data_IF_019733083124
#
_entry.id   IF_019733083124
#
_cell.length_a   1.000
_cell.length_b   1.000
_cell.length_c   1.000
_cell.angle_alpha   90.00
_cell.angle_beta   90.00
_cell.angle_gamma   90.00
#
_symmetry.space_group_name_H-M   'P 1'
#
loop_
_entity.id
_entity.type
_entity.pdbx_description
1 polymer ?
#
# COMPACT_ATOMS: atom_id res chain seq x y z
N UNK A 1 -76.90 -15.92 -57.45
CA UNK A 1 -77.16 -14.89 -55.99
C UNK A 1 -76.30 -14.41 -55.45
N UNK A 2 -76.17 -12.98 -56.09
CA UNK A 2 -75.02 -12.28 -55.74
C UNK A 2 -74.41 -12.11 -53.73
N UNK A 3 -73.34 -12.23 -53.20
CA UNK A 3 -72.81 -10.80 -52.13
C UNK A 3 -71.45 -10.58 -52.41
N UNK A 4 -71.35 -9.07 -52.48
CA UNK A 4 -70.12 -8.59 -51.81
C UNK A 4 -70.18 -8.25 -50.35
N UNK A 5 -69.11 -8.24 -49.76
CA UNK A 5 -68.79 -7.39 -48.78
C UNK A 5 -66.92 -7.21 -48.98
N UNK A 6 -66.34 -6.24 -48.12
CA UNK A 6 -65.30 -5.81 -48.48
C UNK A 6 -65.12 -5.22 -46.94
N UNK A 7 -63.99 -5.56 -46.20
CA UNK A 7 -63.59 -5.18 -45.11
C UNK A 7 -62.03 -5.10 -44.95
N UNK A 8 -61.71 -3.62 -44.79
CA UNK A 8 -60.49 -3.07 -44.36
C UNK A 8 -59.46 -3.26 -43.75
N UNK A 9 -58.40 -3.27 -43.09
CA UNK A 9 -57.85 -3.90 -41.80
C UNK A 9 -56.40 -3.19 -41.90
N UNK A 10 -56.77 -2.17 -40.43
CA UNK A 10 -55.76 -0.93 -40.48
C UNK A 10 -54.55 -2.02 -40.08
N UNK A 11 -53.65 -1.58 -39.81
CA UNK A 11 -52.15 -2.13 -39.55
C UNK A 11 -52.00 -1.17 -38.56
N UNK A 12 -51.99 -1.58 -36.86
CA UNK A 12 -51.61 -1.08 -35.90
C UNK A 12 -50.06 -1.49 -35.54
N UNK A 13 -49.26 -0.10 -35.73
CA UNK A 13 -47.61 -0.21 -35.22
C UNK A 13 -47.70 -0.45 -32.98
N UNK A 14 -47.05 -1.80 -33.21
CA UNK A 14 -46.46 -1.64 -31.47
C UNK A 14 -44.93 -1.07 -31.57
N UNK A 15 -45.22 0.06 -31.33
CA UNK A 15 -43.46 0.63 -30.54
C UNK A 15 -43.41 -0.02 -29.11
N UNK A 16 -42.47 -0.74 -29.30
CA UNK A 16 -41.58 -1.43 -27.64
C UNK A 16 -40.69 -0.06 -27.25
N UNK A 17 -41.18 0.22 -26.32
CA UNK A 17 -40.25 1.13 -25.61
C UNK A 17 -39.70 0.55 -25.03
N UNK A 18 -38.14 0.19 -24.96
CA UNK A 18 -37.58 -0.15 -23.56
C UNK A 18 -36.98 0.67 -23.19
N UNK A 19 -37.80 0.85 -21.76
CA UNK A 19 -37.62 1.41 -20.49
C UNK A 19 -36.48 0.90 -19.85
N UNK A 20 -35.22 1.84 -20.03
CA UNK A 20 -33.97 1.58 -19.25
C UNK A 20 -34.38 2.36 -17.96
N UNK A 21 -34.48 1.27 -16.69
CA UNK A 21 -34.85 1.84 -15.35
C UNK A 21 -33.43 2.26 -15.25
N UNK A 22 -33.01 3.56 -14.73
CA UNK A 22 -31.74 4.22 -13.85
C UNK A 22 -31.91 3.13 -12.67
N UNK A 23 -30.52 3.32 -12.51
CA UNK A 23 -30.82 2.78 -11.15
C UNK A 23 -30.53 3.57 -10.13
N UNK A 24 -31.66 3.84 -9.31
CA UNK A 24 -32.44 4.67 -8.14
C UNK A 24 -31.37 4.41 -6.62
N UNK A 25 -30.25 5.18 -7.07
CA UNK A 25 -29.38 5.44 -6.04
C UNK A 25 -30.67 5.89 -5.00
N UNK A 26 -30.75 4.97 -3.71
CA UNK A 26 -31.56 5.46 -1.99
C UNK A 26 -30.89 7.05 -1.86
N UNK A 27 -31.91 7.51 -1.54
CA UNK A 27 -32.30 8.92 -2.08
C UNK A 27 -30.86 10.06 -1.67
N UNK A 28 -30.44 10.79 -2.53
CA UNK A 28 -30.07 11.97 -2.59
C UNK A 28 -30.93 13.19 -2.60
N UNK A 29 -30.62 14.81 -3.74
CA UNK A 29 -31.66 15.40 -3.99
C UNK A 29 -32.70 15.22 -5.05
N UNK A 30 -34.19 15.54 -4.15
CA UNK A 30 -35.37 15.08 -5.17
C UNK A 30 -35.29 16.06 -6.27
N UNK A 31 -35.09 15.68 -7.74
CA UNK A 31 -35.19 16.73 -8.66
C UNK A 31 -36.32 17.20 -8.96
N UNK A 32 -37.52 16.27 -8.98
CA UNK A 32 -38.56 16.58 -9.43
C UNK A 32 -39.36 18.54 -7.94
N UNK A 33 -38.01 18.26 -6.65
CA UNK A 33 -38.87 19.30 -5.63
C UNK A 33 -37.32 20.14 -5.67
N UNK A 34 -36.61 20.01 -6.85
CA UNK A 34 -35.54 21.26 -6.93
C UNK A 34 -36.24 23.01 -7.17
N UNK A 35 -36.19 24.04 -5.99
CA UNK A 35 -36.66 24.77 -6.24
C UNK A 35 -35.08 25.95 -6.56
N UNK A 36 -33.86 25.79 -5.75
CA UNK A 36 -33.04 26.82 -6.23
C UNK A 36 -32.38 26.27 -7.29
N UNK A 37 -31.53 27.78 -7.36
CA UNK A 37 -30.78 27.32 -8.69
C UNK A 37 -29.66 26.66 -8.76
N UNK A 38 -29.20 26.75 -7.41
CA UNK A 38 -28.31 25.56 -7.44
C UNK A 38 -28.78 24.15 -6.87
N UNK A 39 -30.24 23.68 -6.78
CA UNK A 39 -30.44 22.38 -6.93
C UNK A 39 -31.06 21.84 -8.24
N UNK A 40 -31.44 23.22 -9.22
CA UNK A 40 -31.78 22.90 -10.48
C UNK A 40 -30.38 23.30 -11.63
N UNK A 41 -29.00 23.04 -11.07
CA UNK A 41 -28.01 22.77 -11.67
C UNK A 41 -27.02 21.60 -11.33
N UNK A 42 -27.37 21.06 -10.19
CA UNK A 42 -27.04 19.61 -9.71
C UNK A 42 -27.79 18.58 -10.62
N UNK A 43 -29.18 18.77 -10.32
CA UNK A 43 -30.08 18.28 -11.22
C UNK A 43 -29.96 18.65 -12.75
N UNK A 44 -29.60 19.16 -13.15
CA UNK A 44 -29.28 19.46 -15.01
C UNK A 44 -27.79 18.58 -15.44
N UNK A 45 -26.90 18.24 -14.21
CA UNK A 45 -25.77 17.68 -14.52
C UNK A 45 -25.43 16.22 -13.90
N UNK A 46 -25.33 15.52 -14.84
CA UNK A 46 -25.31 13.88 -14.11
C UNK A 46 -24.33 13.44 -13.12
N UNK A 47 -22.72 14.40 -13.26
CA UNK A 47 -21.97 13.91 -12.75
C UNK A 47 -22.03 14.75 -10.90
N UNK A 48 -22.63 16.31 -10.94
CA UNK A 48 -23.15 16.66 -9.52
C UNK A 48 -24.02 15.33 -9.41
N UNK A 49 -25.29 15.23 -9.85
CA UNK A 49 -26.26 14.38 -9.34
C UNK A 49 -25.64 12.86 -8.24
N UNK A 50 -24.88 12.47 -9.64
CA UNK A 50 -23.78 11.10 -8.25
C UNK A 50 -23.60 11.21 -7.80
N UNK A 51 -22.50 12.43 -7.59
CA UNK A 51 -21.82 13.01 -6.03
C UNK A 51 -22.64 13.21 -5.11
N UNK A 52 -24.27 13.94 -5.39
CA UNK A 52 -25.29 14.01 -4.55
C UNK A 52 -25.94 12.75 -3.51
N UNK A 53 -25.87 11.90 -4.60
CA UNK A 53 -26.43 10.53 -4.57
C UNK A 53 -24.99 9.70 -3.37
N UNK A 54 -23.87 10.01 -3.68
CA UNK A 54 -22.64 9.24 -3.42
C UNK A 54 -22.87 9.65 -1.66
N UNK A 55 -22.88 11.13 -1.82
CA UNK A 55 -22.70 11.89 -0.44
C UNK A 55 -23.36 11.34 0.31
N UNK A 56 -24.90 11.19 -0.10
CA UNK A 56 -26.11 10.77 0.45
C UNK A 56 -25.99 9.32 1.43
N UNK A 57 -25.55 8.42 0.65
CA UNK A 57 -24.88 7.04 0.89
C UNK A 57 -23.77 7.21 2.08
N UNK A 58 -22.89 7.99 1.86
CA UNK A 58 -21.92 8.07 3.22
C UNK A 58 -22.52 8.70 4.33
N UNK A 59 -23.16 9.94 4.45
CA UNK A 59 -23.73 10.58 5.47
C UNK A 59 -24.92 9.51 6.11
N UNK A 60 -25.65 8.72 5.70
CA UNK A 60 -26.67 7.64 6.33
C UNK A 60 -25.85 6.50 7.00
N UNK A 61 -24.45 5.91 5.72
CA UNK A 61 -23.85 5.03 6.81
C UNK A 61 -23.45 5.24 7.89
N UNK A 62 -22.49 6.94 8.44
CA UNK A 62 -21.91 7.11 8.89
C UNK A 62 -22.97 7.61 10.31
N UNK A 63 -24.11 8.20 9.83
CA UNK A 63 -25.24 8.52 10.65
C UNK A 63 -25.52 7.09 11.48
N UNK A 64 -25.55 5.90 11.09
CA UNK A 64 -25.95 4.54 11.60
C UNK A 64 -24.78 4.20 12.21
N UNK A 65 -23.22 4.38 11.96
CA UNK A 65 -22.22 3.74 12.81
C UNK A 65 -22.45 4.66 13.98
N UNK A 66 -22.60 6.02 14.12
CA UNK A 66 -22.40 6.71 15.47
C UNK A 66 -23.76 6.81 16.44
N UNK A 67 -22.85 7.00 17.70
CA UNK A 67 -24.19 7.09 19.09
C UNK A 67 -25.03 8.25 18.50
N UNK A 68 -26.51 8.21 19.05
CA UNK A 68 -27.27 9.01 19.09
C UNK A 68 -27.10 10.69 19.30
N UNK A 69 -26.15 11.16 20.10
CA UNK A 69 -25.49 12.17 20.69
C UNK A 69 -24.85 12.70 19.73
N UNK A 70 -24.06 12.05 18.86
CA UNK A 70 -22.48 12.37 17.82
C UNK A 70 -23.81 12.08 16.07
N UNK A 71 -24.94 11.67 15.99
CA UNK A 71 -25.60 11.49 14.97
C UNK A 71 -26.34 13.28 15.12
N UNK A 72 -27.00 13.89 16.02
CA UNK A 72 -27.59 15.37 15.74
C UNK A 72 -25.91 16.56 15.52
N UNK A 73 -25.64 16.35 16.20
CA UNK A 73 -23.97 17.19 15.22
C UNK A 73 -23.81 16.80 14.15
N UNK A 74 -23.71 15.88 13.65
CA UNK A 74 -23.25 15.32 12.23
C UNK A 74 -24.63 15.69 11.17
N UNK A 75 -25.77 15.57 11.83
CA UNK A 75 -27.12 16.34 11.21
C UNK A 75 -26.77 17.96 10.81
N UNK A 76 -26.53 18.38 12.13
CA UNK A 76 -26.34 20.38 12.20
C UNK A 76 -25.21 20.74 11.32
N UNK A 77 -24.00 19.66 11.04
CA UNK A 77 -22.91 19.80 9.92
C UNK A 77 -23.40 19.56 9.03
N UNK A 78 -24.20 18.68 8.14
CA UNK A 78 -24.75 18.59 7.35
C UNK A 78 -25.63 19.48 6.43
N UNK A 79 -26.96 20.36 7.30
CA UNK A 79 -27.29 21.58 7.87
C UNK A 79 -26.73 22.35 7.19
N UNK A 80 -25.36 22.81 7.91
CA UNK A 80 -24.71 23.82 7.59
C UNK A 80 -24.01 23.97 6.30
N UNK A 81 -23.29 22.75 5.94
CA UNK A 81 -22.88 22.52 4.61
C UNK A 81 -23.59 22.45 3.48
N UNK A 82 -24.83 22.26 3.36
CA UNK A 82 -25.94 22.85 2.31
C UNK A 82 -25.83 24.26 2.13
N UNK A 83 -25.98 25.04 3.39
CA UNK A 83 -25.71 26.88 3.21
C UNK A 83 -25.01 26.91 2.42
N UNK A 84 -23.70 26.21 2.62
CA UNK A 84 -22.33 26.17 2.34
C UNK A 84 -22.27 26.07 0.81
N UNK A 85 -23.06 24.79 0.08
CA UNK A 85 -23.34 24.71 -1.00
C UNK A 85 -23.84 25.95 -2.13
N UNK A 86 -24.87 25.79 -1.52
CA UNK A 86 -26.24 27.12 -2.08
C UNK A 86 -25.52 28.08 -2.43
N UNK A 87 -24.64 29.01 -1.47
CA UNK A 87 -23.59 29.93 -1.94
C UNK A 87 -23.20 29.77 -3.29
N UNK A 88 -22.58 28.43 -3.80
CA UNK A 88 -21.74 28.08 -5.26
C UNK A 88 -23.13 28.50 -6.40
N UNK A 89 -24.43 29.31 -5.96
CA UNK A 89 -25.29 29.27 -7.32
C UNK A 89 -25.57 27.58 -8.30
N UNK A 90 -25.19 28.28 -9.77
CA UNK A 90 -25.12 27.44 -10.45
C UNK A 90 -23.58 27.11 -11.04
N UNK A 91 -22.61 27.16 -10.27
CA UNK A 91 -21.23 27.39 -10.78
C UNK A 91 -20.42 25.77 -10.76
N UNK A 92 -20.49 24.82 -11.59
CA UNK A 92 -20.04 23.50 -11.77
C UNK A 92 -18.81 23.44 -11.05
N UNK A 93 -17.85 23.73 -11.07
CA UNK A 93 -16.77 23.65 -10.69
C UNK A 93 -16.36 24.38 -9.16
N UNK A 94 -17.87 24.88 -8.53
CA UNK A 94 -17.69 25.14 -7.30
C UNK A 94 -18.44 24.17 -6.42
N UNK A 95 -19.41 23.56 -6.84
CA UNK A 95 -20.27 22.42 -6.72
C UNK A 95 -19.77 21.52 -6.67
N UNK A 96 -18.92 21.04 -7.57
CA UNK A 96 -18.20 19.68 -7.74
C UNK A 96 -17.02 19.90 -6.67
N UNK A 97 -16.21 20.74 -6.41
CA UNK A 97 -14.92 20.86 -5.67
C UNK A 97 -16.00 20.94 -3.50
N UNK A 98 -17.17 21.38 -3.56
CA UNK A 98 -17.81 21.03 -2.18
C UNK A 98 -18.23 19.71 -2.21
N UNK A 99 -18.55 18.84 -3.26
CA UNK A 99 -19.48 17.80 -2.94
C UNK A 99 -18.18 16.97 -3.14
N UNK A 100 -17.14 16.65 -3.41
CA UNK A 100 -15.80 15.88 -2.76
C UNK A 100 -15.38 16.58 -2.23
N UNK A 101 -15.33 17.64 -1.75
CA UNK A 101 -14.67 17.77 -0.01
C UNK A 101 -15.39 17.64 1.02
N UNK A 102 -16.61 17.31 0.87
CA UNK A 102 -17.50 16.50 1.90
C UNK A 102 -17.85 15.16 2.03
N UNK A 103 -17.44 15.09 0.94
CA UNK A 103 -17.56 12.81 0.23
C UNK A 103 -16.29 12.58 1.16
N UNK A 104 -15.06 13.06 0.75
CA UNK A 104 -13.56 12.59 1.50
C UNK A 104 -14.15 13.12 2.66
N UNK A 105 -14.36 14.18 3.39
CA UNK A 105 -14.65 14.01 5.01
C UNK A 105 -15.21 13.16 5.11
N UNK A 106 -16.80 12.99 4.73
CA UNK A 106 -17.78 12.00 5.42
C UNK A 106 -17.01 10.62 5.03
N UNK A 107 -16.14 10.42 4.37
CA UNK A 107 -15.77 9.03 4.24
C UNK A 107 -14.12 8.78 5.14
N UNK A 108 -13.70 9.83 5.54
CA UNK A 108 -13.03 10.05 6.71
C UNK A 108 -13.25 9.40 7.90
N UNK A 109 -14.27 10.55 8.20
CA UNK A 109 -15.01 10.11 9.76
C UNK A 109 -15.74 8.89 9.71
N UNK A 110 -16.00 8.48 8.61
CA UNK A 110 -16.87 7.24 8.34
C UNK A 110 -15.55 5.65 9.11
N UNK A 111 -14.58 6.32 8.01
CA UNK A 111 -13.11 5.16 8.59
C UNK A 111 -12.82 4.98 9.87
N UNK A 112 -12.78 6.36 9.98
CA UNK A 112 -12.50 6.58 11.76
C UNK A 112 -13.27 6.02 12.50
N UNK A 113 -14.73 5.88 12.48
CA UNK A 113 -15.46 4.87 13.34
C UNK A 113 -15.85 3.78 12.81
N UNK A 114 -15.74 3.25 11.93
CA UNK A 114 -15.72 1.32 11.84
C UNK A 114 -14.40 1.34 11.99
N UNK A 115 -12.91 1.55 11.87
CA UNK A 115 -11.65 1.58 11.90
C UNK A 115 -11.54 0.28 13.80
N UNK A 116 -11.21 -0.82 13.28
CA UNK A 116 -10.58 -1.43 14.25
C UNK A 116 -9.83 -1.06 15.48
N UNK A 117 -10.16 -1.17 16.30
CA UNK A 117 -9.17 -1.29 17.89
C UNK A 117 -8.99 -2.67 18.56
N UNK A 118 -7.66 -2.39 18.43
CA UNK A 118 -7.15 -4.22 19.19
C UNK A 118 -7.55 -3.83 20.71
N UNK A 119 -8.06 -5.47 20.38
CA UNK A 119 -8.41 -5.91 21.98
C UNK A 119 -7.25 -6.74 23.08
N UNK A 120 -7.54 -7.26 23.66
CA UNK A 120 -6.83 -7.88 24.86
C UNK A 120 -6.18 -8.83 24.19
N UNK A 121 -7.10 -9.68 23.08
CA UNK A 121 -6.16 -10.67 23.06
C UNK A 121 -5.21 -10.20 21.60
N UNK A 122 -5.50 -8.97 20.94
CA UNK A 122 -4.38 -8.41 19.78
C UNK A 122 -2.96 -7.96 20.63
N UNK A 123 -3.50 -7.10 21.62
CA UNK A 123 -2.41 -6.88 22.55
C UNK A 123 -1.07 -8.21 23.24
N UNK A 124 -2.05 -9.45 23.82
CA UNK A 124 -1.35 -10.44 24.53
C UNK A 124 -0.91 -11.16 22.78
N UNK A 125 -1.42 -11.33 21.47
CA UNK A 125 -0.39 -11.70 20.48
C UNK A 125 0.55 -10.43 19.95
N UNK A 126 0.49 -9.23 20.45
CA UNK A 126 2.00 -8.60 20.26
C UNK A 126 2.99 -8.77 21.31
N UNK A 127 2.83 -9.21 22.54
CA UNK A 127 3.86 -9.53 23.62
C UNK A 127 4.12 -11.32 23.23
N UNK A 128 3.03 -12.26 23.07
CA UNK A 128 3.54 -12.89 22.64
C UNK A 128 4.52 -13.02 20.82
N UNK A 129 4.55 -12.35 20.30
CA UNK A 129 4.93 -12.34 18.94
C UNK A 129 6.16 -11.68 18.99
N UNK A 130 6.59 -10.44 20.42
CA UNK A 130 7.55 -9.99 21.24
C UNK A 130 8.60 -11.11 21.37
N UNK A 131 8.45 -11.56 23.05
CA UNK A 131 8.27 -12.69 23.71
C UNK A 131 9.51 -14.20 22.69
N UNK A 132 8.36 -14.36 21.66
CA UNK A 132 9.40 -15.22 20.64
C UNK A 132 10.87 -14.68 19.72
N UNK A 133 10.48 -14.06 19.78
CA UNK A 133 11.65 -12.45 18.77
C UNK A 133 13.06 -12.53 19.82
N UNK A 134 12.24 -11.93 21.32
CA UNK A 134 13.66 -11.88 22.31
C UNK A 134 14.36 -13.49 22.53
N UNK A 135 13.42 -14.33 22.50
CA UNK A 135 13.79 -15.60 22.95
C UNK A 135 14.73 -16.56 21.71
N UNK A 136 14.49 -16.07 19.93
CA UNK A 136 14.84 -16.46 19.21
C UNK A 136 16.38 -15.69 18.79
N UNK A 137 16.05 -14.33 19.28
CA UNK A 137 17.22 -13.67 19.30
C UNK A 137 18.85 -13.98 20.00
N UNK A 138 18.00 -14.69 21.46
CA UNK A 138 19.33 -15.48 22.37
C UNK A 138 19.98 -16.04 21.54
N UNK A 139 19.73 -17.16 20.33
CA UNK A 139 20.50 -18.45 19.56
C UNK A 139 20.64 -17.36 18.43
N UNK A 140 20.23 -16.88 17.58
CA UNK A 140 20.70 -16.03 16.53
C UNK A 140 20.12 -14.37 16.77
N UNK A 141 20.93 -13.52 16.64
CA UNK A 141 20.65 -12.14 16.84
C UNK A 141 20.76 -12.00 15.25
N UNK A 142 21.31 -12.52 14.35
CA UNK A 142 20.95 -11.81 12.95
C UNK A 142 19.82 -12.21 12.20
N UNK A 143 19.18 -12.95 12.43
CA UNK A 143 17.69 -13.28 11.37
C UNK A 143 16.88 -14.27 12.48
N UNK A 144 16.66 -13.45 14.21
CA UNK A 144 15.57 -13.79 14.56
C UNK A 144 14.29 -13.85 14.38
N UNK A 145 13.65 -12.77 13.98
CA UNK A 145 12.47 -12.30 13.30
C UNK A 145 12.02 -13.13 12.01
N UNK A 146 13.20 -13.19 11.21
CA UNK A 146 12.29 -14.35 9.95
C UNK A 146 12.04 -16.05 10.65
N UNK A 147 13.07 -15.88 11.49
CA UNK A 147 12.84 -17.56 12.12
C UNK A 147 11.25 -17.87 13.15
N UNK A 148 11.07 -16.89 13.41
CA UNK A 148 9.60 -16.39 14.31
C UNK A 148 8.72 -16.57 12.93
N UNK A 149 8.94 -15.70 12.48
CA UNK A 149 7.62 -15.61 10.95
C UNK A 149 7.23 -16.96 10.64
N UNK A 150 8.60 -17.88 9.67
CA UNK A 150 8.46 -19.11 9.61
C UNK A 150 8.06 -20.35 10.48
N UNK A 151 8.06 -20.01 11.37
CA UNK A 151 7.47 -20.83 12.57
C UNK A 151 5.57 -20.46 12.51
N UNK A 152 5.09 -18.98 12.51
CA UNK A 152 3.80 -18.92 12.85
C UNK A 152 3.35 -18.75 11.56
N UNK A 153 3.92 -18.87 10.31
CA UNK A 153 3.04 -18.73 8.81
C UNK A 153 2.35 -19.63 8.77
N UNK A 154 1.51 -19.31 8.44
CA UNK A 154 0.34 -20.58 7.77
C UNK A 154 0.47 -21.30 6.66
N UNK A 155 0.83 -22.43 6.67
CA UNK A 155 1.46 -23.04 5.29
C UNK A 155 -0.15 -24.32 4.89
N UNK A 156 -0.41 -24.86 5.99
CA UNK A 156 -1.27 -25.75 5.52
C UNK A 156 -3.16 -25.14 5.32
N UNK A 157 -3.24 -26.18 4.55
CA UNK A 157 -4.79 -25.18 4.00
C UNK A 157 -5.29 -24.15 2.90
N UNK A 158 -3.68 -23.47 2.44
CA UNK A 158 -3.87 -22.74 1.78
C UNK A 158 -3.72 -22.91 0.15
N UNK A 159 -4.06 -22.53 -0.54
CA UNK A 159 -4.11 -22.46 -2.46
C UNK A 159 -3.54 -21.23 -2.64
N UNK A 160 -2.55 -20.72 -3.70
CA UNK A 160 -2.43 -20.08 -4.38
C UNK A 160 -2.78 -20.33 -6.02
N UNK A 161 -3.22 -18.94 -6.66
CA UNK A 161 -3.32 -19.16 -8.46
C UNK A 161 -3.27 -17.63 -8.53
N UNK A 162 -3.02 -17.08 -9.91
CA UNK A 162 -2.91 -15.58 -10.81
C UNK A 162 -3.69 -16.06 -11.97
N UNK A 163 -4.27 -14.81 -12.11
CA UNK A 163 -5.56 -14.51 -12.99
C UNK A 163 -4.40 -14.69 -14.36
N UNK A 164 -5.44 -15.06 -15.69
CA UNK A 164 -4.57 -14.91 -16.77
C UNK A 164 -4.73 -13.66 -17.23
N UNK A 165 -3.50 -13.66 -18.19
CA UNK A 165 -3.54 -12.29 -18.75
C UNK A 165 -4.65 -11.82 -19.95
N UNK A 166 -5.43 -11.01 -19.68
CA UNK A 166 -6.09 -10.24 -21.00
C UNK A 166 -5.56 -9.39 -21.59
N UNK A 167 -5.41 -9.16 -23.13
CA UNK A 167 -5.06 -8.45 -23.70
C UNK A 167 -6.39 -6.68 -23.47
N UNK A 168 -5.90 -6.20 -22.59
CA UNK A 168 -6.25 -4.95 -22.54
C UNK A 168 -7.94 -4.42 -21.40
N UNK A 169 -8.37 -5.66 -21.10
CA UNK A 169 -9.44 -6.05 -20.10
C UNK A 169 -9.11 -6.43 -18.36
N UNK A 170 -8.09 -6.52 -18.25
CA UNK A 170 -7.39 -6.46 -16.57
C UNK A 170 -7.15 -7.67 -16.52
N UNK A 171 -7.38 -8.39 -15.33
CA UNK A 171 -7.45 -9.53 -14.58
C UNK A 171 -8.59 -9.96 -14.51
N UNK A 172 -8.19 -11.71 -15.71
CA UNK A 172 -9.87 -12.47 -15.50
C UNK A 172 -9.06 -13.76 -14.87
N UNK A 173 -10.40 -14.79 -14.37
CA UNK A 173 -10.00 -15.70 -13.54
C UNK A 173 -9.34 -17.05 -14.48
N UNK A 174 -8.53 -17.44 -14.13
CA UNK A 174 -8.30 -18.49 -15.30
C UNK A 174 -9.68 -19.27 -15.63
N UNK A 175 -8.85 -20.05 -17.15
CA UNK A 175 -10.27 -20.37 -17.70
C UNK A 175 -10.81 -21.80 -17.11
N UNK A 176 -10.03 -22.60 -16.42
CA UNK A 176 -10.13 -23.71 -16.06
C UNK A 176 -9.53 -23.73 -14.86
N UNK A 177 -10.56 -24.43 -13.78
CA UNK A 177 -10.39 -23.93 -12.30
C UNK A 177 -8.75 -24.68 -11.56
N UNK A 178 -8.25 -24.07 -10.89
CA UNK A 178 -6.95 -24.25 -10.55
C UNK A 178 -6.74 -25.58 -9.20
N UNK A 179 -5.53 -25.93 -9.56
CA UNK A 179 -5.40 -27.33 -8.59
C UNK A 179 -5.58 -26.84 -7.09
N UNK A 180 -6.30 -27.53 -6.12
CA UNK A 180 -6.51 -27.05 -4.88
C UNK A 180 -7.58 -26.16 -4.52
N UNK A 181 -8.10 -25.91 -5.85
CA UNK A 181 -9.31 -24.86 -5.13
C UNK A 181 -10.56 -26.31 -5.72
N UNK A 182 -11.85 -25.93 -4.14
CA UNK A 182 -12.93 -27.21 -4.53
C UNK A 182 -13.99 -26.59 -5.53
N UNK A 183 -14.79 -27.71 -6.01
CA UNK A 183 -16.28 -26.91 -7.28
C UNK A 183 -16.96 -26.27 -6.03
N UNK A 184 -16.82 -26.19 -5.03
CA UNK A 184 -17.84 -25.02 -4.47
C UNK A 184 -16.79 -23.61 -4.36
N UNK A 185 -16.00 -23.53 -4.03
CA UNK A 185 -15.23 -22.11 -3.70
C UNK A 185 -14.47 -21.54 -5.43
N UNK A 186 -14.78 -22.83 -6.20
CA UNK A 186 -14.60 -21.78 -8.17
C UNK A 186 -16.20 -21.19 -8.40
N UNK A 187 -17.17 -22.37 -7.64
CA UNK A 187 -18.47 -21.57 -8.01
C UNK A 187 -18.42 -20.31 -7.09
N UNK A 188 -18.22 -20.26 -6.16
CA UNK A 188 -18.46 -18.75 -5.24
C UNK A 188 -17.70 -17.44 -5.86
N UNK A 189 -15.90 -17.84 -6.41
CA UNK A 189 -15.50 -17.41 -7.31
C UNK A 189 -16.13 -16.45 -7.92
N UNK A 190 -16.72 -17.41 -8.92
CA UNK A 190 -17.26 -16.81 -10.30
C UNK A 190 -18.73 -16.04 -10.04
N UNK A 191 -18.99 -16.36 -8.53
CA UNK A 191 -20.96 -15.68 -8.03
C UNK A 191 -20.00 -14.36 -7.40
N UNK A 192 -19.06 -14.24 -7.02
CA UNK A 192 -18.68 -12.31 -6.47
C UNK A 192 -18.37 -11.66 -7.33
N UNK A 193 -18.62 -10.20 -6.93
CA UNK A 193 -18.41 -9.11 -7.84
C UNK A 193 -17.21 -9.07 -8.42
N UNK A 194 -17.02 -8.38 -9.38
CA UNK A 194 -16.29 -8.81 -10.88
C UNK A 194 -16.23 -9.98 -11.16
N UNK A 195 -16.57 -11.12 -10.80
CA UNK A 195 -16.04 -12.47 -10.62
C UNK A 195 -14.56 -12.88 -10.26
N UNK A 196 -13.64 -11.84 -9.56
CA UNK A 196 -12.83 -12.03 -8.91
C UNK A 196 -12.45 -11.02 -8.06
N UNK A 197 -13.61 -10.09 -7.70
CA UNK A 197 -13.31 -9.23 -6.45
C UNK A 197 -12.28 -7.99 -6.64
N UNK A 198 -11.56 -8.17 -7.73
CA UNK A 198 -10.64 -7.30 -8.36
C UNK A 198 -11.02 -5.79 -9.10
N UNK A 199 -10.44 -4.73 -8.74
CA UNK A 199 -10.65 -3.50 -9.28
C UNK A 199 -10.60 -3.39 -11.12
N UNK A 200 -11.11 -2.80 -11.77
CA UNK A 200 -10.96 -3.09 -13.55
C UNK A 200 -9.55 -2.05 -13.72
N UNK A 201 -9.19 -1.49 -13.33
CA UNK A 201 -7.98 -0.83 -13.47
C UNK A 201 -6.32 -1.55 -12.94
N UNK A 202 -6.48 -2.76 -12.17
CA UNK A 202 -5.45 -3.96 -11.84
C UNK A 202 -4.63 -4.44 -13.52
N UNK A 203 -3.79 -4.69 -13.43
CA UNK A 203 -2.92 -5.02 -14.72
C UNK A 203 -2.58 -6.15 -14.53
N UNK A 204 -2.94 -6.98 -13.21
CA UNK A 204 -2.68 -8.36 -12.59
C UNK A 204 -3.21 -8.45 -11.15
N UNK A 205 -3.88 -9.71 -11.06
CA UNK A 205 -4.06 -10.11 -9.71
C UNK A 205 -3.28 -11.75 -9.32
N UNK A 206 -2.95 -11.44 -8.22
CA UNK A 206 -3.14 -13.39 -7.42
C UNK A 206 -4.10 -13.42 -6.04
N UNK A 207 -4.64 -14.61 -6.04
CA UNK A 207 -5.32 -15.22 -5.63
C UNK A 207 -4.75 -16.00 -4.33
N UNK A 208 -5.04 -15.83 -3.06
CA UNK A 208 -4.82 -17.02 -2.17
C UNK A 208 -6.25 -17.28 -1.18
N UNK A 209 -6.92 -18.71 -1.34
CA UNK A 209 -7.56 -19.41 -0.82
C UNK A 209 -7.02 -19.46 1.17
N UNK A 210 -7.37 -19.37 1.82
CA UNK A 210 -6.85 -19.41 3.01
C UNK A 210 -8.53 -19.12 4.13
N UNK A 211 -8.85 -20.18 5.10
CA UNK A 211 -9.32 -20.01 6.41
C UNK A 211 -8.54 -18.74 6.95
N UNK A 212 -9.22 -17.57 6.89
CA UNK A 212 -8.75 -15.91 7.79
C UNK A 212 -9.90 -16.14 9.54
N UNK A 213 -10.67 -16.78 9.55
CA UNK A 213 -11.66 -16.58 11.07
C UNK A 213 -11.50 -17.62 11.43
N UNK A 214 -11.33 -18.87 10.71
CA UNK A 214 -11.04 -20.33 11.50
C UNK A 214 -12.77 -21.17 11.59
N UNK A 215 -13.82 -20.67 10.64
CA UNK A 215 -14.70 -21.51 10.50
C UNK A 215 -14.57 -22.43 9.46
N UNK A 216 -13.41 -22.67 9.09
CA UNK A 216 -13.55 -24.26 8.23
C UNK A 216 -13.85 -23.67 6.81
N UNK A 217 -14.26 -22.64 6.62
CA UNK A 217 -14.25 -22.47 5.14
C UNK A 217 -13.23 -21.22 4.60
N UNK A 218 -12.11 -21.55 3.29
CA UNK A 218 -11.79 -20.81 3.17
C UNK A 218 -11.94 -19.12 2.64
N UNK A 219 -11.60 -18.17 2.94
CA UNK A 219 -11.09 -17.28 2.85
C UNK A 219 -10.37 -16.76 1.05
N UNK A 220 -10.55 -15.04 0.92
CA UNK A 220 -10.34 -14.87 -0.54
C UNK A 220 -9.67 -13.62 -0.21
N UNK A 221 -8.22 -13.68 -0.25
CA UNK A 221 -7.12 -12.85 -0.38
C UNK A 221 -7.20 -12.33 -1.66
N UNK A 222 -7.20 -11.35 -2.42
CA UNK A 222 -6.29 -10.83 -3.48
C UNK A 222 -5.52 -9.79 -3.68
N UNK A 223 -4.62 -9.73 -4.15
CA UNK A 223 -3.44 -8.89 -4.41
C UNK A 223 -3.55 -8.25 -5.78
N UNK A 224 -3.85 -7.08 -5.97
CA UNK A 224 -3.99 -6.73 -7.24
C UNK A 224 -3.03 -5.79 -7.78
N UNK A 225 -2.44 -6.01 -8.62
CA UNK A 225 -1.38 -4.85 -9.11
C UNK A 225 -1.77 -3.79 -9.97
N UNK A 226 -1.37 -2.75 -9.60
CA UNK A 226 -1.88 -1.27 -10.02
C UNK A 226 -0.84 -0.92 -11.36
N UNK A 227 -1.02 -0.05 -12.41
CA UNK A 227 -0.27 -0.31 -13.15
C UNK A 227 0.53 1.43 -12.41
N UNK A 228 1.95 1.33 -13.42
CA UNK A 228 3.08 2.50 -13.01
C UNK A 228 4.67 1.81 -12.59
N UNK A 229 5.49 3.06 -12.31
CA UNK A 229 6.45 2.59 -12.09
C UNK A 229 7.12 2.32 -10.64
N UNK A 230 5.98 2.30 -9.64
CA UNK A 230 6.28 1.95 -8.47
C UNK A 230 5.90 0.56 -8.28
N UNK A 231 5.39 -0.58 -9.08
CA UNK A 231 4.83 -1.82 -8.78
C UNK A 231 4.21 -2.02 -7.44
N UNK A 232 3.36 -1.20 -7.57
CA UNK A 232 2.04 -0.99 -6.12
C UNK A 232 1.24 -2.07 -6.38
N UNK A 233 1.04 -2.67 -5.62
CA UNK A 233 -0.01 -3.73 -5.55
C UNK A 233 -1.18 -3.58 -4.02
N UNK A 234 -2.58 -3.67 -4.15
CA UNK A 234 -3.32 -3.67 -3.32
C UNK A 234 -3.42 -5.41 -2.33
N UNK A 235 -4.09 -5.72 -1.20
CA UNK A 235 -4.03 -6.73 -0.51
C UNK A 235 -5.53 -6.70 -0.19
N UNK A 236 -6.65 -7.17 -0.89
CA UNK A 236 -7.72 -7.23 -0.23
C UNK A 236 -8.20 -9.05 0.39
N UNK A 237 -9.21 -8.28 1.17
CA UNK A 237 -9.56 -9.39 2.20
C UNK A 237 -11.43 -9.84 2.01
N UNK A 238 -11.72 -10.83 1.46
CA UNK A 238 -13.03 -11.07 1.13
C UNK A 238 -13.72 -12.24 1.63
N UNK A 239 -14.74 -12.27 2.83
CA UNK A 239 -15.14 -13.12 3.20
C UNK A 239 -15.95 -14.33 2.24
N UNK A 240 -16.13 -15.57 2.45
CA UNK A 240 -16.52 -16.66 1.95
C UNK A 240 -17.92 -16.52 2.99
N UNK A 241 -19.18 -15.83 2.22
CA UNK A 241 -20.47 -16.03 2.54
C UNK A 241 -21.79 -16.09 1.62
N UNK A 242 -22.60 -17.08 2.04
CA UNK A 242 -23.88 -17.39 1.48
C UNK A 242 -23.43 -17.86 -0.33
N UNK A 243 -22.64 -18.65 -0.38
CA UNK A 243 -21.88 -19.33 -1.67
C UNK A 243 -21.35 -18.33 -2.38
N UNK A 244 -20.54 -16.86 -2.22
CA UNK A 244 -19.77 -15.79 -3.14
C UNK A 244 -18.48 -15.76 -1.76
N UNK A 245 -17.98 -14.84 -2.31
CA UNK A 245 -16.84 -14.13 -1.46
C UNK A 245 -16.85 -12.95 -1.79
N UNK A 246 -17.36 -11.90 -0.61
CA UNK A 246 -17.98 -10.75 -0.15
C UNK A 246 -16.98 -10.24 0.82
N UNK A 247 -16.71 -8.49 0.42
CA UNK A 247 -16.48 -7.28 1.23
C UNK A 247 -17.00 -7.52 2.79
N UNK A 248 -16.27 -7.53 3.38
CA UNK A 248 -16.98 -8.08 4.95
C UNK A 248 -17.94 -6.23 5.05
N UNK A 249 -19.26 -7.03 5.82
CA UNK A 249 -20.34 -5.95 5.97
C UNK A 249 -19.88 -4.55 6.53
N UNK A 250 -18.89 -4.25 7.18
CA UNK A 250 -18.21 -3.61 8.44
C UNK A 250 -17.42 -2.62 7.25
N UNK A 251 -17.17 -3.20 6.07
CA UNK A 251 -15.89 -2.78 4.83
C UNK A 251 -16.82 -2.01 4.19
N UNK A 252 -16.82 -0.38 3.72
CA UNK A 252 -18.34 -0.10 2.92
C UNK A 252 -17.16 0.12 1.91
N UNK A 253 -18.23 -0.09 0.81
CA UNK A 253 -17.32 -0.03 -0.75
C UNK A 253 -16.44 1.00 -1.57
N UNK A 254 -16.71 2.32 -0.67
CA UNK A 254 -15.86 3.13 -0.79
C UNK A 254 -15.38 4.18 0.48
N UNK A 255 -14.52 2.91 1.40
CA UNK A 255 -13.90 3.24 2.29
C UNK A 255 -12.69 2.08 1.46
N UNK A 256 -11.28 2.91 1.59
CA UNK A 256 -10.26 1.96 0.55
C UNK A 256 -10.14 0.53 1.53
N UNK A 257 -10.72 -0.23 0.21
CA UNK A 257 -10.94 -2.10 0.28
C UNK A 257 -9.36 -3.20 0.97
N UNK A 258 -8.45 -1.63 0.83
CA UNK A 258 -7.03 -2.35 0.75
C UNK A 258 -6.70 -2.90 2.51
N UNK A 259 -6.26 -4.13 3.03
CA UNK A 259 -5.92 -4.21 4.05
C UNK A 259 -4.77 -3.18 4.47
N UNK A 260 -3.61 -3.48 3.36
CA UNK A 260 -2.72 -3.19 2.86
C UNK A 260 -2.07 -2.82 1.60
N UNK A 261 -1.14 -2.16 1.58
CA UNK A 261 -0.53 -1.63 0.00
C UNK A 261 0.66 -2.13 0.40
N UNK A 262 1.60 -2.31 -1.32
CA UNK A 262 3.24 -2.52 -1.39
C UNK A 262 3.33 -2.12 -2.26
N UNK A 263 4.91 -1.29 -2.10
CA UNK A 263 5.24 -0.56 -3.21
C UNK A 263 6.71 -1.21 -3.71
N UNK A 264 6.88 -1.97 -4.81
CA UNK A 264 8.04 -3.10 -5.23
C UNK A 264 9.32 -2.36 -5.19
N UNK A 265 9.19 -1.39 -5.58
CA UNK A 265 10.37 -0.10 -6.38
C UNK A 265 10.81 0.64 -5.11
N UNK A 266 10.29 1.30 -4.42
CA UNK A 266 9.94 2.45 -3.17
C UNK A 266 9.89 1.71 -1.93
N UNK A 267 9.67 0.93 -1.37
CA UNK A 267 9.88 0.43 -0.26
C UNK A 267 10.16 -1.14 -0.11
N UNK A 268 10.25 -2.03 1.20
CA UNK A 268 10.63 -3.10 1.75
C UNK A 268 9.45 -3.29 2.26
N UNK A 269 8.18 -4.05 1.45
CA UNK A 269 6.88 -4.23 2.33
C UNK A 269 6.70 -5.53 1.64
N UNK A 270 6.24 -6.02 3.04
CA UNK A 270 5.64 -7.73 2.96
C UNK A 270 4.75 -8.10 3.95
N UNK A 271 3.63 -9.09 3.26
CA UNK A 271 2.73 -9.41 3.91
C UNK A 271 2.64 -11.18 4.37
N UNK A 272 2.39 -11.49 5.38
CA UNK A 272 2.91 -12.62 5.84
C UNK A 272 1.33 -13.41 6.52
N UNK A 273 0.83 -14.66 5.93
CA UNK A 273 -0.20 -14.92 6.63
C UNK A 273 0.19 -15.54 8.07
N UNK A 274 -0.21 -15.27 9.10
CA UNK A 274 0.47 -15.88 10.89
C UNK A 274 -0.43 -16.59 11.81
N UNK A 275 -0.81 -17.37 12.31
CA UNK A 275 -1.06 -17.50 13.60
C UNK A 275 -0.55 -17.24 14.57
N UNK A 276 -1.37 -16.28 15.61
CA UNK A 276 -1.14 -15.96 16.89
C UNK A 276 -2.08 -16.41 17.59
N UNK A 277 -2.63 -16.61 18.74
CA UNK A 277 -3.68 -17.63 20.01
C UNK A 277 -4.24 -18.04 19.26
N UNK A 278 -4.51 -18.33 18.30
CA UNK A 278 -5.80 -18.86 17.52
C UNK A 278 -6.30 -18.14 16.71
N UNK A 279 -5.72 -16.86 16.71
CA UNK A 279 -5.94 -15.88 15.43
C UNK A 279 -4.99 -15.84 14.35
N UNK A 280 -5.93 -16.14 13.15
CA UNK A 280 -5.12 -15.47 12.14
C UNK A 280 -4.53 -13.94 11.69
N UNK A 281 -3.44 -13.35 11.25
CA UNK A 281 -3.29 -12.27 11.09
C UNK A 281 -2.40 -12.00 9.88
N UNK A 282 -2.70 -10.87 9.29
CA UNK A 282 -1.84 -10.48 8.27
C UNK A 282 -0.73 -9.55 8.91
N UNK A 283 1.04 -10.26 9.06
CA UNK A 283 1.64 -9.39 9.35
C UNK A 283 2.57 -8.54 8.45
N UNK A 284 2.15 -7.47 8.08
CA UNK A 284 2.46 -6.64 7.44
C UNK A 284 3.53 -6.00 7.75
N UNK A 285 4.68 -6.33 7.15
CA UNK A 285 6.44 -5.68 7.37
C UNK A 285 6.36 -3.99 6.54
N UNK A 286 6.46 -3.02 7.18
CA UNK A 286 7.77 -2.11 6.59
C UNK A 286 8.76 -2.18 6.75
N UNK A 287 9.58 -1.84 6.22
CA UNK A 287 11.30 -1.78 6.49
C UNK A 287 11.97 -0.70 5.90
N UNK A 288 12.96 0.09 6.95
CA UNK A 288 13.90 0.84 6.59
C UNK A 288 14.97 0.53 7.38
N UNK A 289 16.38 1.22 6.39
CA UNK A 289 17.68 0.85 6.83
C UNK A 289 17.36 0.76 8.39
N UNK A 290 18.11 0.03 9.07
CA UNK A 290 18.52 -0.44 10.41
C UNK A 290 17.10 -0.35 11.30
N UNK A 291 15.81 -0.99 10.96
CA UNK A 291 14.59 -0.76 11.17
C UNK A 291 13.92 -1.83 10.86
N UNK A 292 12.78 -2.97 11.16
CA UNK A 292 11.69 -3.22 10.95
C UNK A 292 10.92 -2.86 11.64
N UNK A 293 9.65 -2.54 10.82
CA UNK A 293 7.89 -2.33 11.55
C UNK A 293 7.08 -3.82 11.24
N UNK A 294 6.84 -4.43 11.91
CA UNK A 294 5.69 -5.08 11.50
C UNK A 294 4.27 -4.99 12.82
N UNK A 295 3.24 -4.90 11.42
CA UNK A 295 2.25 -4.48 11.69
C UNK A 295 1.15 -5.77 12.35
N UNK A 296 0.29 -6.29 13.32
CA UNK A 296 -0.43 -6.91 13.01
C UNK A 296 -1.76 -6.41 12.54
N UNK A 297 -2.63 -6.70 11.71
CA UNK A 297 -3.51 -6.57 10.96
C UNK A 297 -4.71 -7.71 10.78
N UNK A 298 -5.75 -7.22 11.74
CA UNK A 298 -7.00 -8.17 11.30
C UNK A 298 -7.93 -8.40 9.57
N UNK A 299 -7.63 -9.69 9.65
CA UNK A 299 -8.99 -9.64 8.38
C UNK A 299 -10.11 -9.26 8.31
N UNK A 300 -10.82 -9.00 7.73
CA UNK A 300 -11.81 -7.94 7.49
C UNK A 300 -12.70 -6.78 8.11
N UNK A 301 -11.62 -6.65 9.00
CA UNK A 301 -11.90 -4.94 9.72
C UNK A 301 -10.97 -4.13 8.95
N UNK A 302 -11.60 -2.40 8.83
CA UNK A 302 -11.71 -1.54 8.52
C UNK A 302 -10.10 -0.88 9.63
N UNK A 303 -8.91 -0.40 8.78
CA UNK A 303 -7.23 -0.39 9.46
C UNK A 303 -7.93 0.72 10.15
N UNK A 304 -7.16 0.90 11.33
CA UNK A 304 -6.86 2.22 11.88
C UNK A 304 -5.65 1.71 13.02
N UNK A 305 -6.02 2.05 14.41
CA UNK A 305 -4.92 1.41 15.52
C UNK A 305 -4.81 0.15 15.41
N UNK A 306 -3.47 -0.39 15.07
CA UNK A 306 -2.92 -1.69 14.92
C UNK A 306 -1.52 -1.98 15.88
N UNK A 307 -1.66 -2.87 16.05
CA UNK A 307 -0.28 -3.63 17.07
C UNK A 307 0.76 -3.77 16.01
N UNK A 308 1.89 -3.02 16.74
CA UNK A 308 2.97 -2.69 15.78
C UNK A 308 4.10 -3.47 16.66
N UNK A 309 5.13 -4.30 16.35
CA UNK A 309 6.45 -4.35 16.72
C UNK A 309 7.38 -4.21 16.27
N UNK A 310 8.19 -2.93 16.18
CA UNK A 310 8.96 -2.24 15.65
C UNK A 310 10.60 -3.53 16.44
N UNK A 311 11.24 -3.46 15.16
CA UNK A 311 12.64 -4.50 15.65
C UNK A 311 14.02 -3.14 14.95
N UNK A 312 14.90 -2.84 15.41
CA UNK A 312 15.73 -2.09 15.24
C UNK A 312 17.34 -2.70 15.47
N UNK A 313 17.84 -2.37 14.00
CA UNK A 313 19.20 -3.48 13.94
C UNK A 313 20.45 -2.42 13.85
N UNK A 314 21.53 -3.14 13.58
CA UNK A 314 23.12 -2.83 13.74
C UNK A 314 23.80 -3.20 13.02
N UNK A 315 24.33 -2.96 11.81
CA UNK A 315 25.04 -3.32 10.92
C UNK A 315 26.07 -3.61 10.51
N UNK A 316 26.87 -4.17 10.81
CA UNK A 316 28.90 -4.17 10.37
C UNK A 316 28.58 -4.56 9.21
N UNK A 317 29.29 -3.25 8.26
CA UNK A 317 29.23 -3.22 6.98
C UNK A 317 30.57 -3.54 6.81
N UNK A 318 30.97 -4.09 5.15
CA UNK A 318 32.30 -4.43 4.92
C UNK A 318 32.35 -4.61 3.38
N UNK A 319 33.27 -3.69 2.63
CA UNK A 319 33.44 -4.21 0.90
C UNK A 319 34.37 -5.35 1.06
N UNK A 320 33.69 -6.37 0.17
CA UNK A 320 34.53 -7.31 -0.61
C UNK A 320 35.85 -7.01 -1.16
N UNK A 321 37.04 -7.73 -1.05
CA UNK A 321 38.20 -7.41 -1.63
C UNK A 321 37.65 -7.72 -3.36
N UNK A 322 37.09 -9.07 -3.40
CA UNK A 322 36.06 -9.37 -4.87
C UNK A 322 35.46 -8.75 -5.19
N UNK A 323 34.87 -7.92 -6.18
CA UNK A 323 34.18 -7.21 -6.71
C UNK A 323 33.38 -7.97 -7.89
N UNK A 324 32.82 -8.25 -8.25
CA UNK A 324 31.26 -8.63 -8.69
C UNK A 324 30.27 -7.69 -9.85
N UNK A 325 30.82 -7.20 -10.62
CA UNK A 325 29.51 -6.47 -11.10
C UNK A 325 28.56 -7.45 -11.80
N UNK A 326 26.77 -6.88 -11.16
CA UNK A 326 26.13 -7.58 -11.72
C UNK A 326 26.04 -7.40 -13.52
N UNK A 327 25.75 -8.73 -13.99
CA UNK A 327 25.62 -8.75 -15.78
C UNK A 327 27.35 -8.56 -16.22
N UNK A 328 27.95 -9.17 -15.99
CA UNK A 328 29.40 -9.15 -16.33
C UNK A 328 30.02 -10.00 -15.44
N UNK A 329 30.84 -10.86 -16.97
CA UNK A 329 31.47 -12.15 -16.46
C UNK A 329 33.02 -11.94 -15.50
N UNK A 330 33.71 -11.88 -14.89
CA UNK A 330 34.45 -11.90 -13.75
C UNK A 330 34.15 -11.00 -12.68
N UNK A 331 35.48 -11.07 -11.80
CA UNK A 331 35.73 -10.40 -10.60
C UNK A 331 36.69 -9.72 -10.83
N UNK A 332 36.34 -8.30 -10.30
CA UNK A 332 37.79 -6.96 -9.82
C UNK A 332 38.35 -7.46 -8.73
N UNK A 333 39.82 -7.24 -8.14
CA UNK A 333 39.97 -7.45 -7.04
C UNK A 333 40.57 -5.84 -6.72
N UNK A 334 40.58 -5.19 -5.77
CA UNK A 334 40.36 -4.03 -5.14
C UNK A 334 41.51 -3.72 -5.43
N UNK A 335 42.34 -2.80 -4.85
CA UNK A 335 43.40 -2.03 -4.38
C UNK A 335 43.50 -2.14 -3.07
N UNK A 336 44.69 -2.49 -2.22
CA UNK A 336 44.63 -2.52 -0.50
C UNK A 336 44.43 -1.15 -0.26
N UNK A 337 44.88 -0.14 -1.40
CA UNK A 337 44.95 1.09 -0.31
C UNK A 337 43.14 1.65 -0.36
N UNK A 338 42.93 1.45 -1.63
CA UNK A 338 41.51 1.87 -2.14
C UNK A 338 40.48 1.15 -1.20
N UNK A 339 40.84 -0.13 -1.14
CA UNK A 339 39.74 -1.32 -0.10
C UNK A 339 39.87 -0.65 1.80
N UNK A 340 40.98 -0.27 2.36
CA UNK A 340 40.63 0.27 3.45
C UNK A 340 40.06 1.70 3.21
N UNK A 341 40.05 2.47 2.59
CA UNK A 341 40.00 3.85 2.14
C UNK A 341 38.25 3.67 2.37
N UNK A 342 37.46 2.67 1.77
CA UNK A 342 36.39 2.16 1.59
C UNK A 342 36.10 1.50 3.29
N UNK A 343 36.20 0.94 3.67
CA UNK A 343 36.24 0.24 5.01
C UNK A 343 36.14 1.02 5.93
N UNK A 344 37.24 1.98 6.15
CA UNK A 344 37.39 2.93 7.29
C UNK A 344 36.02 3.79 7.28
N UNK A 345 35.27 4.42 5.61
CA UNK A 345 34.21 4.98 5.46
C UNK A 345 33.07 4.72 5.97
N UNK A 346 33.27 3.31 5.39
CA UNK A 346 31.71 3.00 6.13
C UNK A 346 31.71 2.55 7.28
N UNK A 347 32.66 2.50 8.05
CA UNK A 347 32.98 2.52 10.00
C UNK A 347 32.00 3.87 10.24
N UNK A 348 32.53 5.06 9.36
CA UNK A 348 31.85 6.15 9.97
C UNK A 348 30.54 6.81 9.56
N UNK A 349 30.26 5.75 8.77
CA UNK A 349 28.66 5.87 8.32
C UNK A 349 27.79 4.80 9.46
N UNK A 350 28.18 3.45 10.04
CA UNK A 350 27.68 2.53 10.09
C UNK A 350 26.89 2.81 12.06
N UNK A 351 27.01 3.98 12.27
CA UNK A 351 26.23 4.05 13.61
C UNK A 351 25.60 5.40 13.13
N UNK A 352 24.96 5.70 11.79
CA UNK A 352 24.14 6.48 11.32
C UNK A 352 22.76 5.55 11.55
N UNK A 353 21.46 7.02 11.44
CA UNK A 353 20.25 6.46 10.94
C UNK A 353 20.82 7.07 9.48
N UNK A 354 19.47 6.25 8.88
CA UNK A 354 19.64 6.36 7.37
C UNK A 354 19.14 7.40 7.40
N UNK A 355 19.33 8.52 6.32
CA UNK A 355 19.08 10.49 6.15
C UNK A 355 19.35 10.79 4.90
N UNK A 356 18.19 11.30 4.75
CA UNK A 356 17.74 12.13 3.54
C UNK A 356 18.90 13.06 3.48
N UNK A 357 19.92 13.21 2.70
CA UNK A 357 20.80 14.33 2.39
C UNK A 357 21.49 15.49 3.46
N UNK A 358 22.51 15.54 3.39
CA UNK A 358 23.23 16.97 3.80
C UNK A 358 23.90 17.17 5.15
N UNK A 359 25.27 16.94 5.35
CA UNK A 359 25.62 18.16 6.51
C UNK A 359 25.65 19.47 6.36
N UNK A 360 25.95 20.49 6.99
CA UNK A 360 25.98 21.43 7.08
C UNK A 360 27.33 21.84 6.85
N UNK A 361 27.81 20.93 6.97
CA UNK A 361 29.92 20.31 6.68
C UNK A 361 30.16 20.23 5.70
N UNK A 362 30.88 20.66 5.17
CA UNK A 362 31.80 19.63 3.55
C UNK A 362 31.83 18.47 4.53
N UNK A 363 31.92 17.51 3.16
CA UNK A 363 32.55 16.43 3.49
C UNK A 363 34.11 16.17 3.04
N UNK A 364 34.02 17.02 2.27
CA UNK A 364 35.78 17.56 1.47
C UNK A 364 36.02 18.80 1.20
N UNK A 365 37.30 18.53 1.56
CA UNK A 365 37.74 20.55 1.59
C UNK A 365 37.05 21.12 0.10
N UNK A 366 36.64 22.33 0.65
CA UNK A 366 36.39 22.93 -1.02
C UNK A 366 37.47 24.07 -0.91
N UNK A 367 37.58 23.97 -2.72
CA UNK A 367 38.94 24.87 -2.53
C UNK A 367 38.27 26.62 -2.64
N UNK A 368 38.85 27.41 -2.61
CA UNK A 368 38.31 29.05 -2.06
C UNK A 368 37.93 29.57 -3.71
N UNK A 369 38.08 28.99 -4.85
CA UNK A 369 37.27 29.35 -5.69
C UNK A 369 36.38 28.71 -6.23
N UNK A 370 35.48 27.59 -5.31
CA UNK A 370 34.12 26.74 -5.72
C UNK A 370 32.99 28.01 -4.63
N UNK A 371 32.27 28.71 -5.34
CA UNK A 371 31.61 29.82 -4.55
C UNK A 371 30.10 29.06 -5.37
N UNK A 372 28.91 29.82 -4.52
CA UNK A 372 27.58 29.84 -4.58
C UNK A 372 26.86 28.16 -5.05
N UNK A 373 25.83 27.77 -5.08
CA UNK A 373 25.37 26.40 -5.28
C UNK A 373 26.78 25.00 -5.84
N UNK A 374 27.59 25.33 -6.34
CA UNK A 374 28.82 24.36 -6.55
C UNK A 374 29.50 23.91 -4.94
N UNK A 375 29.26 24.52 -3.83
CA UNK A 375 29.88 24.28 -2.73
C UNK A 375 28.93 22.89 -2.14
N UNK A 376 27.64 22.53 -2.62
CA UNK A 376 27.01 21.63 -2.38
C UNK A 376 27.67 19.91 -2.80
N UNK A 377 28.00 20.39 -3.90
CA UNK A 377 28.97 19.29 -4.63
C UNK A 377 30.01 18.26 -3.43
N UNK A 378 30.87 19.02 -2.49
CA UNK A 378 31.33 18.62 -2.28
C UNK A 378 30.66 18.08 -0.35
N UNK A 379 29.53 18.39 -0.44
CA UNK A 379 28.88 18.73 1.10
C UNK A 379 27.32 17.37 1.03
N UNK A 380 27.50 16.70 -0.07
CA UNK A 380 26.42 15.54 -0.03
C UNK A 380 26.55 15.09 -1.45
N UNK A 381 26.60 13.82 -2.11
CA UNK A 381 26.09 13.15 -3.21
C UNK A 381 25.54 13.69 -4.14
N UNK A 382 24.41 14.24 -3.48
CA UNK A 382 23.44 14.90 -4.49
C UNK A 382 21.97 14.26 -3.72
N UNK A 383 20.79 14.90 -5.12
CA UNK A 383 19.61 13.92 -4.97
C UNK A 383 19.51 12.91 -4.84
N UNK A 384 18.45 11.91 -4.03
CA UNK A 384 18.01 10.04 -4.50
C UNK A 384 17.58 9.73 -5.54
N UNK A 385 17.20 8.35 -5.42
CA UNK A 385 15.92 8.03 -6.76
C UNK A 385 15.16 7.30 -5.65
N UNK A 386 13.68 7.31 -5.52
CA UNK A 386 12.60 6.87 -5.08
C UNK A 386 13.42 5.31 -5.35
N UNK A 387 13.79 4.37 -5.48
CA UNK A 387 14.43 2.92 -5.41
C UNK A 387 14.89 2.62 -4.40
N UNK A 388 15.58 3.25 -4.07
CA UNK A 388 16.41 2.89 -2.67
C UNK A 388 16.58 3.81 -1.75
N UNK A 389 16.73 3.90 -0.55
CA UNK A 389 17.44 4.63 0.39
C UNK A 389 18.66 4.94 0.95
N UNK A 390 18.73 6.09 1.06
CA UNK A 390 20.26 6.93 1.18
C UNK A 390 20.01 6.45 2.92
N UNK A 391 21.76 5.68 2.86
CA UNK A 391 22.28 5.31 4.20
C UNK A 391 22.66 6.24 4.89
N UNK A 392 23.55 7.00 4.12
CA UNK A 392 24.67 8.24 4.28
C UNK A 392 25.43 8.71 3.22
N UNK A 393 25.71 10.25 3.53
CA UNK A 393 26.79 10.71 2.33
C UNK A 393 28.31 10.62 3.12
N UNK A 394 29.65 10.01 2.94
CA UNK A 394 30.46 10.53 3.53
C UNK A 394 31.72 10.88 2.78
N UNK A 395 33.06 11.28 3.25
CA UNK A 395 33.99 11.20 2.70
C UNK A 395 34.82 9.96 2.52
N UNK A 396 35.37 9.54 1.38
CA UNK A 396 36.15 8.60 1.26
C UNK A 396 37.60 9.03 0.72
N UNK A 397 38.43 8.66 1.36
CA UNK A 397 40.29 9.45 1.42
C UNK A 397 40.77 8.43 0.91
N UNK A 398 41.44 8.35 -0.46
CA UNK A 398 42.26 7.56 -1.09
C UNK A 398 43.62 8.27 -1.54
N UNK A 399 44.65 7.86 -0.57
CA UNK A 399 45.82 8.62 -0.72
C UNK A 399 45.56 10.43 0.03
N UNK A 400 46.11 11.25 -0.27
CA UNK A 400 45.74 12.53 -1.06
C UNK A 400 44.67 13.45 -1.48
N UNK A 401 43.67 12.51 -2.04
CA UNK A 401 42.75 12.56 -3.01
C UNK A 401 41.23 12.45 -2.21
N UNK A 402 40.26 13.47 -1.83
CA UNK A 402 38.97 13.45 -1.29
C UNK A 402 38.28 13.28 -1.84
N UNK A 403 36.84 12.10 -1.84
CA UNK A 403 36.03 11.43 -3.14
C UNK A 403 35.00 11.96 -2.09
N UNK A 404 33.33 12.37 -2.75
CA UNK A 404 32.14 11.89 -2.08
C UNK A 404 31.51 10.74 -2.04
N UNK A 405 31.53 10.13 -1.01
CA UNK A 405 30.97 8.22 -1.13
C UNK A 405 29.09 8.68 -0.87
N UNK A 406 28.76 7.78 -0.97
CA UNK A 406 27.28 7.83 -0.39
C UNK A 406 27.09 5.88 -0.25
N UNK A 407 26.24 5.63 0.71
CA UNK A 407 26.02 4.22 1.07
C UNK A 407 24.33 4.47 0.20
N UNK A 408 23.85 3.47 -0.11
CA UNK A 408 22.75 3.52 -0.43
C UNK A 408 22.27 1.94 -0.19
N UNK A 409 21.31 1.57 0.07
CA UNK A 409 20.49 0.47 0.72
C UNK A 409 19.16 -0.42 -0.35
N UNK A 410 19.08 -1.35 -0.50
CA UNK A 410 17.12 -1.74 -1.11
C UNK A 410 16.13 -1.75 0.28
N UNK A 411 15.74 -0.27 0.39
CA UNK A 411 14.90 -0.47 1.53
C UNK A 411 15.04 -1.27 2.73
N UNK A 412 16.46 -2.17 3.14
CA UNK A 412 16.74 -3.12 4.20
C UNK A 412 16.12 -4.29 4.00
N UNK A 413 15.93 -4.78 2.41
CA UNK A 413 16.40 -6.14 1.73
C UNK A 413 17.33 -7.06 2.44
N UNK A 414 17.06 -7.94 3.41
CA UNK A 414 18.11 -8.86 3.90
C UNK A 414 18.11 -9.99 3.69
N UNK A 415 18.69 -10.55 2.96
CA UNK A 415 19.14 -11.63 1.91
C UNK A 415 19.91 -12.87 2.87
N UNK A 416 20.13 -13.88 2.74
CA UNK A 416 21.02 -15.43 3.51
C UNK A 416 21.91 -14.65 3.24
N UNK A 417 22.90 -13.82 2.08
CA UNK A 417 24.08 -13.45 1.88
C UNK A 417 24.21 -12.23 3.06
N UNK A 418 23.26 -11.29 3.44
CA UNK A 418 23.61 -10.25 4.36
C UNK A 418 22.31 -8.94 3.54
N UNK A 419 22.26 -7.47 4.27
CA UNK A 419 21.90 -6.84 3.91
C UNK A 419 22.58 -6.11 1.90
N UNK A 420 22.13 -5.84 0.98
CA UNK A 420 22.10 -5.81 -0.02
C UNK A 420 22.30 -4.17 -0.44
N UNK A 421 23.02 -3.78 0.08
CA UNK A 421 23.70 -2.50 -0.19
C UNK A 421 24.80 -2.07 -1.21
N UNK A 422 25.21 -0.63 -1.78
CA UNK A 422 25.67 -0.37 -2.82
C UNK A 422 26.36 1.09 -2.04
N UNK A 423 27.70 1.26 -2.09
CA UNK A 423 28.62 2.13 -1.98
C UNK A 423 29.42 2.60 -3.05
N UNK A 424 28.49 4.13 -3.62
CA UNK A 424 29.38 4.64 -4.35
C UNK A 424 30.18 6.11 -4.37
N UNK A 425 30.62 6.31 -5.26
CA UNK A 425 32.12 7.58 -5.25
C UNK A 425 32.23 7.80 -6.46
N UNK A 426 32.51 9.59 -5.92
CA UNK A 426 33.11 10.43 -7.07
C UNK A 426 33.75 11.32 -7.16
N UNK A 427 34.61 12.14 -7.46
CA UNK A 427 35.12 13.40 -7.09
C UNK A 427 33.97 14.51 -7.07
N UNK A 428 34.36 15.60 -6.18
CA UNK A 428 33.36 16.85 -6.02
C UNK A 428 33.69 16.97 -7.18
N UNK A 429 32.11 17.90 -7.95
CA UNK A 429 32.35 18.71 -9.06
C UNK A 429 32.89 18.18 -10.39
N UNK A 430 32.23 16.37 -10.20
CA UNK A 430 32.88 15.27 -11.21
C UNK A 430 31.73 15.52 -12.51
N UNK A 431 32.14 16.51 -13.69
CA UNK A 431 31.67 16.56 -14.79
C UNK A 431 31.68 15.08 -15.57
N UNK A 432 32.37 14.45 -15.22
CA UNK A 432 32.83 13.38 -16.60
C UNK A 432 32.35 11.87 -16.47
N UNK A 433 31.07 11.28 -15.24
CA UNK A 433 30.61 10.00 -15.52
C UNK A 433 31.63 9.15 -14.94
N UNK A 434 32.56 9.60 -14.19
CA UNK A 434 33.55 8.62 -13.47
C UNK A 434 33.02 7.92 -11.99
N UNK A 435 31.91 7.85 -11.45
CA UNK A 435 31.31 7.42 -10.16
C UNK A 435 31.88 5.71 -10.64
N UNK A 436 32.16 6.13 -9.27
CA UNK A 436 32.60 4.35 -8.88
C UNK A 436 31.83 3.49 -7.98
N UNK A 437 31.22 2.40 -7.95
CA UNK A 437 30.28 1.46 -7.09
C UNK A 437 30.60 0.35 -6.81
N UNK A 438 30.74 -0.29 -5.63
CA UNK A 438 31.21 -1.37 -4.91
C UNK A 438 30.14 -1.96 -4.20
N UNK A 439 29.91 -3.10 -4.02
CA UNK A 439 29.08 -4.08 -3.35
C UNK A 439 29.26 -3.80 -2.04
N UNK A 440 28.49 -3.65 -1.07
CA UNK A 440 28.73 -3.87 0.38
C UNK A 440 27.89 -4.78 1.13
N UNK A 441 28.50 -5.72 1.97
CA UNK A 441 28.18 -6.54 2.73
C UNK A 441 27.81 -5.89 4.17
N UNK A 442 26.56 -6.51 4.86
CA UNK A 442 25.81 -5.84 6.28
C UNK A 442 25.74 -7.15 6.63
N UNK A 443 26.49 -7.43 7.72
CA UNK A 443 25.91 -8.75 8.88
C UNK A 443 25.02 -7.74 10.08
N UNK A 444 23.88 -7.89 9.94
CA UNK A 444 22.51 -7.08 10.80
C UNK A 444 23.15 -7.82 12.51
N UNK A 445 22.55 -7.50 13.43
CA UNK A 445 22.30 -7.79 14.39
C UNK A 445 21.29 -7.16 15.36
N UNK A 446 19.71 -7.47 15.99
CA UNK A 446 19.07 -6.96 16.37
C UNK A 446 19.95 -6.16 17.96
N UNK A 447 19.40 -5.14 17.93
CA UNK A 447 19.60 -4.47 19.15
C UNK A 447 18.37 -3.93 20.12
N UNK A 448 17.47 -3.99 19.79
CA UNK A 448 16.12 -3.73 19.97
C UNK A 448 14.68 -4.32 19.36
N UNK A 449 14.07 -4.34 20.86
CA UNK A 449 12.79 -4.69 20.19
C UNK A 449 11.18 -3.87 21.14
N UNK A 450 10.70 -3.09 20.32
CA UNK A 450 9.78 -2.42 21.09
C UNK A 450 8.31 -2.90 20.86
N UNK A 451 7.34 -2.59 21.19
CA UNK A 451 5.83 -2.98 21.34
C UNK A 451 5.39 -1.60 21.17
N UNK A 452 3.96 -1.29 20.23
CA UNK A 452 3.51 -0.29 20.26
C UNK A 452 2.23 -0.44 19.88
N UNK A 453 0.62 0.45 19.66
CA UNK A 453 -0.30 0.32 19.43
C UNK A 453 -0.42 1.98 18.82
N UNK A 454 -0.27 2.14 17.13
CA UNK A 454 -0.60 3.26 16.26
C UNK A 454 -1.29 2.93 15.44
N UNK A 455 -1.45 4.38 14.44
CA UNK A 455 -2.51 4.59 13.46
C UNK A 455 -1.37 3.96 12.36
N UNK A 456 -1.63 3.14 11.57
CA UNK A 456 -1.63 2.49 10.58
C UNK A 456 -2.31 3.66 9.31
N UNK A 457 -1.23 3.76 8.15
CA UNK A 457 -1.68 4.18 7.41
C UNK A 457 -1.78 3.32 5.94
N UNK A 458 -2.60 3.10 5.11
CA UNK A 458 -2.76 2.05 4.28
C UNK A 458 -1.56 2.40 3.09
N UNK A 459 -1.16 3.10 2.99
CA UNK A 459 -0.32 4.09 1.68
C UNK A 459 0.96 4.29 2.41
N UNK A 460 1.84 3.86 2.79
CA UNK A 460 3.24 4.31 3.66
C UNK A 460 4.15 4.31 2.60
N UNK A 461 4.13 3.91 1.57
CA UNK A 461 5.29 3.92 0.11
C UNK A 461 5.32 5.73 -0.11
N UNK A 462 6.12 6.07 0.29
CA UNK A 462 6.98 7.24 -0.03
C UNK A 462 6.99 7.93 -1.97
#
# INVERSE_FOLDING_TARGET
MTFRFEASLRRTFLLVLLAHAPQAFAAGLDCAQATSQTEKAICASNDLHQDDGRLSVFYRKLSDALPQGHRAALRTAQLGWLKTRDQCGADHGCLEQRYLTRIGDLQSQLATVLAYRPDAEDKAALDDLRALVDQARRADSSSPVEKVIDRLRITNGVTRFSSDASDGEGPVLPTERPGGVTADEWRALKASPSGSGVDDTAMGASYTLIDLDGDGLRDLVVESAANGTGLWSSVDVLRRKGGKFEVSGDSNEALDRSLYTTNGRGANQAGEWIRLRGRVYALYRDSHYGMDEFYLLRPFSVVGQVPKLTVHYRYRLSVPIEQRNEGKTGSTVLDAKLHAALDKALHDVSDSTARDAGFDTPLCPIPPSVQGDDRSDYSSYGPGHYAYEIVGDMAVHVGDTCYIGRLIDWFGDYRKDGLVAQLSMRLPRDESDREQTFSVNGIRTVTSVATSIEQMTVNSGN
#
